data_IF_363562900254
#
_entry.id   IF_363562900254
#
_cell.length_a   1.000
_cell.length_b   1.000
_cell.length_c   1.000
_cell.angle_alpha   90.00
_cell.angle_beta   90.00
_cell.angle_gamma   90.00
#
_symmetry.space_group_name_H-M   'P 1'
#
loop_
_entity.id
_entity.type
_entity.pdbx_description
1 polymer ?
#
# COMPACT_ATOMS: atom_id res chain seq x y z
N UNK A 1 10.48 15.03 9.38
CA UNK A 1 11.05 14.37 9.09
C UNK A 1 10.78 12.82 9.78
N UNK A 2 10.45 11.65 9.22
CA UNK A 2 10.10 10.30 9.63
C UNK A 2 11.60 9.58 10.48
N UNK A 3 11.25 9.40 11.72
CA UNK A 3 13.34 8.54 11.34
C UNK A 3 12.64 7.33 12.40
N UNK A 4 13.08 6.66 10.45
CA UNK A 4 13.38 4.89 10.40
C UNK A 4 14.22 4.19 10.97
N UNK A 5 15.32 4.92 11.25
CA UNK A 5 17.14 4.18 12.20
C UNK A 5 16.89 3.26 12.66
N UNK A 6 15.68 2.93 13.04
CA UNK A 6 15.68 2.27 14.36
C UNK A 6 14.71 0.38 13.52
N UNK A 7 14.84 0.54 12.50
CA UNK A 7 14.19 -0.69 11.76
C UNK A 7 12.92 -0.74 12.16
N UNK A 8 11.85 -0.04 12.18
CA UNK A 8 10.68 0.18 12.36
C UNK A 8 9.54 0.91 11.32
N UNK A 9 9.15 0.90 10.35
CA UNK A 9 8.51 1.80 9.46
C UNK A 9 6.76 2.18 10.40
N UNK A 10 6.42 1.16 10.26
CA UNK A 10 4.82 1.14 11.22
C UNK A 10 4.74 0.53 12.29
N UNK A 11 3.99 0.75 13.34
CA UNK A 11 4.02 0.51 14.38
C UNK A 11 2.38 0.49 15.18
N UNK A 12 1.76 -0.51 15.14
CA UNK A 12 0.24 -0.88 15.78
C UNK A 12 0.29 -1.33 17.18
N UNK A 13 -0.63 -1.03 18.27
CA UNK A 13 0.24 -1.59 19.58
C UNK A 13 -1.59 -1.62 19.94
N UNK A 14 -2.05 -2.88 20.34
CA UNK A 14 -3.43 -2.66 21.10
C UNK A 14 -4.65 -2.22 20.30
N UNK A 15 -4.73 -1.46 19.26
CA UNK A 15 -5.75 -0.91 17.73
C UNK A 15 -7.11 -1.98 18.53
N UNK A 16 -7.60 -1.52 18.87
CA UNK A 16 -9.47 -1.53 18.62
C UNK A 16 -10.43 -0.43 18.35
N UNK A 17 -11.19 -1.02 16.90
CA UNK A 17 -12.71 0.05 16.50
C UNK A 17 -13.52 -0.78 16.41
N UNK A 18 -14.77 -0.03 16.76
CA UNK A 18 -15.98 -0.75 17.04
C UNK A 18 -16.67 0.30 16.28
N UNK A 19 -17.80 -0.25 14.75
CA UNK A 19 -18.23 0.67 14.76
C UNK A 19 -20.16 -0.14 14.88
N UNK A 20 -20.73 0.90 15.23
CA UNK A 20 -22.27 0.26 15.97
C UNK A 20 -22.43 -1.02 16.67
N UNK A 21 -21.58 -1.20 17.66
CA UNK A 21 -21.50 -2.65 18.50
C UNK A 21 -20.78 -3.42 17.82
N UNK A 22 -20.11 -3.55 16.60
CA UNK A 22 -19.58 -4.56 16.09
C UNK A 22 -18.06 -3.73 15.98
N UNK A 23 -17.49 -5.04 16.52
CA UNK A 23 -15.70 -4.94 16.66
C UNK A 23 -14.87 -5.35 15.28
N UNK A 24 -14.58 -4.44 14.58
CA UNK A 24 -13.92 -4.31 13.43
C UNK A 24 -12.44 -5.01 13.78
N UNK A 25 -11.94 -4.16 14.83
CA UNK A 25 -10.16 -4.38 15.23
C UNK A 25 -10.32 -4.73 16.68
N UNK A 26 -9.68 -5.63 17.21
CA UNK A 26 -9.71 -6.19 18.48
C UNK A 26 -8.66 -6.27 19.08
N UNK A 27 -8.17 -5.21 19.78
CA UNK A 27 -6.57 -5.18 20.22
C UNK A 27 -5.28 -5.60 18.92
N UNK A 28 -5.30 -5.02 17.97
CA UNK A 28 -4.63 -5.85 17.02
C UNK A 28 -3.31 -5.24 17.06
N UNK A 29 -2.49 -5.80 17.23
CA UNK A 29 -0.68 -5.26 17.51
C UNK A 29 0.01 -5.85 16.59
N UNK A 30 0.56 -4.89 15.50
CA UNK A 30 2.00 -4.96 14.20
C UNK A 30 2.50 -4.39 14.23
N UNK A 31 4.01 -4.69 13.49
CA UNK A 31 4.51 -4.14 13.25
C UNK A 31 4.98 -4.65 11.67
N UNK A 32 5.39 -3.47 11.07
CA UNK A 32 6.02 -3.53 9.41
C UNK A 32 7.53 -2.62 9.76
N UNK A 33 8.33 -3.88 9.33
CA UNK A 33 9.95 -3.13 9.51
C UNK A 33 10.77 -2.09 8.41
N UNK A 34 10.99 -1.58 8.19
CA UNK A 34 12.03 -1.00 7.07
C UNK A 34 12.60 -2.31 5.82
N UNK A 35 11.71 -1.54 4.81
CA UNK A 35 12.04 -1.86 3.29
C UNK A 35 11.42 -3.70 3.59
N UNK A 36 10.37 -4.18 4.60
CA UNK A 36 10.00 -4.84 4.00
C UNK A 36 8.40 -5.65 3.27
N UNK A 37 8.62 -6.33 2.95
CA UNK A 37 7.32 -6.76 2.08
C UNK A 37 6.53 -7.26 2.70
N UNK A 38 5.18 -7.10 3.48
CA UNK A 38 4.55 -7.83 4.36
C UNK A 38 3.34 -8.03 3.29
N UNK A 39 2.79 -9.59 3.51
CA UNK A 39 1.23 -9.83 3.09
C UNK A 39 0.23 -10.04 4.14
N UNK A 40 -0.43 -9.24 4.37
CA UNK A 40 -1.76 -9.32 5.06
C UNK A 40 -2.75 -10.28 4.26
N UNK A 41 -3.66 -11.16 4.89
CA UNK A 41 -4.34 -12.10 4.75
C UNK A 41 -5.60 -12.38 5.55
N UNK A 42 -6.35 -12.93 5.34
CA UNK A 42 -7.56 -13.11 6.26
C UNK A 42 -8.90 -13.14 5.54
N UNK A 43 -9.95 -14.09 6.09
CA UNK A 43 -11.06 -13.52 5.53
C UNK A 43 -12.13 -12.45 5.20
N UNK A 44 -13.18 -12.17 4.44
CA UNK A 44 -13.86 -11.63 4.89
C UNK A 44 -14.33 -11.09 5.88
N UNK A 45 -14.19 -9.80 7.00
CA UNK A 45 -14.72 -9.36 7.91
C UNK A 45 -13.79 -9.24 8.55
N UNK A 46 -12.25 -9.99 8.52
CA UNK A 46 -11.14 -9.83 9.57
C UNK A 46 -10.46 -8.72 9.78
N UNK A 47 -10.82 -7.82 9.15
CA UNK A 47 -10.60 -6.24 9.79
C UNK A 47 -9.34 -5.89 9.04
N UNK A 48 -8.87 -6.53 8.02
CA UNK A 48 -8.08 -5.49 7.07
C UNK A 48 -8.28 -4.27 6.43
N UNK A 49 -9.24 -4.13 5.68
CA UNK A 49 -9.79 -2.61 5.23
C UNK A 49 -9.44 -1.30 6.71
N UNK A 50 -10.41 -2.30 7.68
CA UNK A 50 -10.17 -1.25 8.64
C UNK A 50 -8.77 -0.97 9.15
N UNK A 51 -7.75 -1.90 9.38
CA UNK A 51 -6.83 -2.04 9.84
C UNK A 51 -5.81 -0.79 8.95
N UNK A 52 -6.00 -0.75 7.36
CA UNK A 52 -5.29 -0.04 6.48
C UNK A 52 -5.73 1.74 6.50
N UNK A 53 -7.42 1.75 7.39
CA UNK A 53 -7.48 3.10 7.19
C UNK A 53 -7.64 3.27 8.53
N UNK A 54 -7.49 2.98 9.62
CA UNK A 54 -6.36 3.57 10.81
C UNK A 54 -4.76 3.51 10.55
N UNK A 55 -4.38 3.16 9.82
CA UNK A 55 -2.86 3.48 8.90
C UNK A 55 -3.05 5.34 8.68
N UNK A 56 -4.03 5.08 7.48
CA UNK A 56 -4.13 6.05 6.90
C UNK A 56 -4.91 7.60 7.69
N UNK A 57 -5.30 7.43 8.64
CA UNK A 57 -6.23 8.05 9.70
C UNK A 57 -7.39 8.44 9.20
N UNK A 58 -8.34 7.49 7.88
CA UNK A 58 -9.50 7.39 7.59
C UNK A 58 -10.68 6.94 8.87
N UNK A 59 -10.18 5.76 9.86
CA UNK A 59 -10.78 5.79 10.74
C UNK A 59 -10.08 5.68 12.26
N UNK A 60 -10.96 7.02 12.50
CA UNK A 60 -9.68 6.87 14.28
C UNK A 60 -10.62 5.57 15.52
N UNK A 61 -9.67 4.83 16.10
CA UNK A 61 -9.84 3.60 16.50
C UNK A 61 -10.15 4.59 18.11
N UNK A 62 -11.07 3.25 18.66
CA UNK A 62 -11.57 3.44 20.07
C UNK A 62 -10.29 3.80 21.13
N UNK A 63 -8.89 2.80 20.65
CA UNK A 63 -8.17 2.76 21.69
C UNK A 63 -6.92 1.85 21.02
N UNK A 64 -6.15 2.68 21.70
CA UNK A 64 -4.64 1.82 20.64
C UNK A 64 -3.34 2.99 20.68
N UNK A 65 -2.31 2.80 20.02
CA UNK A 65 -1.65 3.53 19.72
C UNK A 65 -1.16 2.87 18.25
N UNK A 66 -0.50 4.22 17.51
CA UNK A 66 -0.64 3.96 16.02
C UNK A 66 0.61 4.95 15.92
N UNK A 67 1.87 4.26 15.30
CA UNK A 67 2.85 5.03 15.02
C UNK A 67 4.10 4.75 13.44
N UNK A 68 4.48 6.39 12.83
CA UNK A 68 4.75 6.13 11.79
C UNK A 68 6.65 6.15 12.02
N UNK A 69 7.14 5.29 11.57
CA UNK A 69 8.78 5.27 12.58
C UNK A 69 8.37 5.82 14.12
N UNK A 70 9.20 6.22 14.63
CA UNK A 70 9.62 6.49 16.06
C UNK A 70 8.77 7.53 16.78
N UNK A 71 8.75 8.57 15.78
CA UNK A 71 8.20 9.95 16.32
C UNK A 71 7.05 10.37 15.77
N UNK A 72 6.30 10.07 14.93
CA UNK A 72 4.89 10.03 13.97
C UNK A 72 4.30 9.69 14.89
N UNK A 73 3.48 10.22 16.28
CA UNK A 73 1.91 9.77 16.07
C UNK A 73 0.69 9.60 15.13
N UNK A 74 0.20 8.92 14.40
CA UNK A 74 -0.41 8.54 13.15
C UNK A 74 -1.83 9.30 13.62
N UNK A 75 -2.12 8.76 15.15
CA UNK A 75 -3.92 9.41 15.58
C UNK A 75 -3.72 10.92 16.00
N UNK A 76 -2.42 11.65 15.99
CA UNK A 76 -3.02 13.08 15.56
C UNK A 76 -3.14 13.62 14.87
N UNK A 77 -2.70 12.59 13.33
CA UNK A 77 -2.42 13.52 12.06
C UNK A 77 -3.92 13.00 10.85
N UNK A 78 -4.24 14.46 10.06
CA UNK A 78 -5.46 13.92 9.54
C UNK A 78 -4.50 12.70 8.22
N UNK A 79 -5.84 12.64 7.65
CA UNK A 79 -5.32 11.63 6.29
C UNK A 79 -4.19 12.59 5.34
N UNK A 80 -4.54 13.73 4.78
CA UNK A 80 -3.72 14.44 3.98
C UNK A 80 -2.32 14.70 4.76
N UNK A 81 -2.11 14.45 5.99
CA UNK A 81 -0.92 15.22 7.29
C UNK A 81 0.03 13.17 7.04
N UNK A 82 -0.37 12.87 7.39
CA UNK A 82 -0.15 11.54 7.18
C UNK A 82 0.46 10.92 5.47
N UNK A 83 -0.30 11.02 4.50
CA UNK A 83 0.14 11.32 3.43
C UNK A 83 1.42 11.58 3.17
N UNK A 84 1.32 13.13 3.27
CA UNK A 84 2.54 13.87 3.22
C UNK A 84 3.59 13.08 4.42
N UNK A 85 3.54 12.74 5.53
CA UNK A 85 4.39 12.60 5.96
C UNK A 85 5.46 11.12 5.42
N UNK A 86 4.64 10.27 4.52
CA UNK A 86 5.31 9.45 3.83
C UNK A 86 4.56 8.04 3.57
N UNK A 87 3.67 7.72 3.76
CA UNK A 87 2.61 6.75 3.80
C UNK A 87 1.47 7.44 2.64
N UNK A 88 2.11 6.09 1.71
CA UNK A 88 0.96 6.54 0.30
C UNK A 88 0.12 4.76 -0.06
N UNK A 89 -1.03 5.29 -0.20
CA UNK A 89 -2.19 4.25 -0.25
C UNK A 89 -2.04 4.13 -1.76
N UNK A 90 -2.67 2.43 -2.29
CA UNK A 90 -3.43 2.07 -3.31
C UNK A 90 -4.32 1.79 -3.07
N UNK A 91 -5.84 2.39 -3.43
CA UNK A 91 -7.04 1.80 -3.25
C UNK A 91 -7.20 0.50 -4.27
N UNK A 92 -8.19 -0.40 -3.72
CA UNK A 92 -8.74 -1.33 -4.47
C UNK A 92 -9.00 -0.77 -6.59
N UNK A 93 -9.86 0.66 -6.24
CA UNK A 93 -10.18 1.21 -7.55
C UNK A 93 -9.18 1.61 -7.84
N UNK A 94 -8.90 1.54 -9.05
CA UNK A 94 -7.80 2.60 -9.83
C UNK A 94 -8.41 3.84 -9.74
N UNK A 95 -7.42 5.46 -9.22
CA UNK A 95 -7.90 6.68 -9.39
C UNK A 95 -7.06 7.50 -9.99
N UNK A 96 -6.77 7.26 -11.65
CA UNK A 96 -6.06 7.52 -12.77
C UNK A 96 -6.68 8.83 -13.22
N UNK A 97 -6.67 9.71 -13.75
CA UNK A 97 -6.86 10.90 -14.57
C UNK A 97 -6.94 10.33 -16.37
N UNK A 98 -8.30 9.72 -16.56
CA UNK A 98 -8.06 9.12 -17.67
C UNK A 98 -8.62 10.17 -18.90
N UNK A 99 -8.69 11.21 -18.56
CA UNK A 99 -8.36 12.61 -20.25
C UNK A 99 -6.89 12.84 -20.11
N UNK A 100 -6.40 12.47 -18.82
CA UNK A 100 -4.86 13.22 -19.23
C UNK A 100 -4.04 11.69 -19.66
N UNK A 101 -3.28 12.23 -20.69
CA UNK A 101 -2.07 10.91 -20.51
C UNK A 101 -1.33 10.33 -19.30
N UNK A 102 -0.28 9.01 -19.80
CA UNK A 102 0.27 8.25 -18.53
C UNK A 102 1.05 9.40 -18.12
N UNK A 103 2.19 9.89 -18.99
CA UNK A 103 3.04 11.09 -18.81
C UNK A 103 2.54 11.88 -17.81
N UNK A 104 1.11 12.87 -18.35
CA UNK A 104 0.89 14.15 -17.06
C UNK A 104 0.21 13.62 -15.78
N UNK A 105 -0.31 12.37 -15.77
CA UNK A 105 -0.53 11.50 -14.49
C UNK A 105 0.46 11.61 -13.68
N UNK A 106 1.57 11.31 -13.72
CA UNK A 106 2.63 11.16 -13.32
C UNK A 106 3.62 12.50 -12.72
N UNK A 107 3.45 13.51 -13.94
CA UNK A 107 3.83 14.76 -14.07
C UNK A 107 2.66 15.98 -12.29
N UNK A 108 1.13 15.25 -12.46
CA UNK A 108 0.18 15.55 -11.44
C UNK A 108 0.90 15.17 -10.20
N UNK A 109 1.10 13.58 -10.46
CA UNK A 109 1.43 12.99 -9.01
C UNK A 109 3.06 13.83 -8.38
N UNK A 110 3.69 14.05 -9.29
CA UNK A 110 5.07 14.61 -8.93
C UNK A 110 4.88 16.51 -8.45
N UNK A 111 4.31 16.61 -8.98
CA UNK A 111 3.53 18.47 -8.77
C UNK A 111 3.08 18.48 -7.18
N UNK A 112 2.54 17.28 -7.10
CA UNK A 112 1.28 17.67 -5.52
C UNK A 112 1.96 17.39 -4.55
N UNK A 113 3.18 17.37 -4.51
CA UNK A 113 4.30 17.36 -3.31
C UNK A 113 4.83 18.29 -2.75
N UNK A 114 4.92 19.32 -3.97
CA UNK A 114 5.43 21.26 -3.92
C UNK A 114 4.43 21.39 -3.72
N UNK A 115 4.56 22.35 -2.30
CA UNK A 115 3.34 23.61 -1.70
C UNK A 115 3.23 24.63 -2.51
N UNK A 116 1.50 24.61 -2.83
CA UNK A 116 0.74 25.19 -3.83
C UNK A 116 1.58 26.46 -4.54
N UNK A 117 2.23 27.22 -3.97
CA UNK A 117 2.86 28.57 -3.95
C UNK A 117 3.52 29.26 -5.51
N UNK A 118 3.86 27.88 -6.01
CA UNK A 118 4.78 28.11 -7.34
C UNK A 118 4.19 27.44 -8.35
N UNK A 119 2.88 26.96 -8.71
CA UNK A 119 2.09 26.07 -9.59
C UNK A 119 1.48 26.87 -10.66
N UNK A 120 1.77 27.64 -10.69
CA UNK A 120 1.15 28.63 -12.06
C UNK A 120 1.66 28.98 -12.79
N UNK A 121 3.31 28.43 -12.93
CA UNK A 121 4.07 28.79 -14.17
C UNK A 121 5.35 27.72 -14.18
N UNK A 122 4.94 26.88 -13.43
CA UNK A 122 5.79 25.33 -13.50
C UNK A 122 6.17 24.91 -14.72
N UNK A 123 7.33 24.86 -15.86
CA UNK A 123 7.93 23.70 -16.64
C UNK A 123 9.09 22.85 -15.62
N UNK A 124 8.55 21.96 -16.37
CA UNK A 124 9.43 20.69 -15.71
C UNK A 124 10.64 20.82 -16.08
N UNK A 125 11.63 21.01 -14.66
CA UNK A 125 13.01 20.62 -15.50
C UNK A 125 13.72 19.21 -16.26
N UNK A 126 14.87 19.49 -16.70
CA UNK A 126 14.98 17.79 -17.70
C UNK A 126 14.84 16.78 -16.64
N UNK A 127 15.40 16.97 -15.16
CA UNK A 127 15.89 15.86 -14.12
C UNK A 127 14.63 15.54 -13.70
N UNK A 128 13.35 15.95 -13.97
CA UNK A 128 12.25 16.13 -13.53
C UNK A 128 11.15 15.00 -14.42
N UNK A 129 11.71 15.38 -16.13
CA UNK A 129 11.64 14.37 -16.74
C UNK A 129 11.96 13.20 -16.97
N UNK A 130 13.26 13.32 -16.80
CA UNK A 130 14.09 11.89 -16.69
C UNK A 130 13.49 10.77 -15.50
N UNK A 131 12.83 11.73 -14.30
CA UNK A 131 12.61 10.87 -13.21
C UNK A 131 11.34 10.60 -13.75
N UNK A 132 10.31 10.90 -14.05
CA UNK A 132 9.33 10.88 -14.61
C UNK A 132 9.17 9.45 -15.94
N UNK A 133 9.92 9.43 -16.97
CA UNK A 133 10.37 8.47 -17.85
C UNK A 133 11.48 7.20 -16.98
N UNK A 134 11.97 7.60 -16.19
CA UNK A 134 12.50 6.51 -15.03
C UNK A 134 11.36 5.95 -14.58
N UNK A 135 10.88 6.49 -13.57
CA UNK A 135 9.16 5.80 -13.00
C UNK A 135 8.29 4.98 -14.45
N UNK A 136 8.25 5.46 -15.75
CA UNK A 136 7.42 5.17 -16.82
C UNK A 136 8.13 3.54 -17.07
N UNK A 137 9.23 3.71 -16.99
CA UNK A 137 10.02 2.35 -17.02
C UNK A 137 10.04 1.28 -16.02
N UNK A 138 10.06 2.00 -14.81
CA UNK A 138 10.08 0.52 -13.35
C UNK A 138 8.39 0.70 -13.86
N UNK A 139 7.56 0.95 -13.73
CA UNK A 139 6.04 0.21 -13.96
C UNK A 139 5.30 -0.28 -15.22
N UNK A 140 6.70 0.06 -16.25
CA UNK A 140 6.36 -1.16 -17.38
C UNK A 140 5.50 -0.11 -18.35
N UNK A 141 5.25 1.38 -18.48
CA UNK A 141 4.10 1.49 -19.51
C UNK A 141 5.00 2.76 -20.11
N UNK A 142 6.47 2.55 -20.59
CA UNK A 142 7.20 3.65 -21.23
C UNK A 142 6.50 3.72 -22.75
N UNK A 143 6.20 2.61 -23.42
CA UNK A 143 5.60 2.04 -24.60
C UNK A 143 4.60 3.14 -24.58
N UNK A 144 3.75 3.28 -23.36
CA UNK A 144 2.18 3.96 -22.77
C UNK A 144 2.55 5.46 -23.05
N UNK A 145 3.54 6.36 -22.75
CA UNK A 145 3.72 7.43 -22.09
C UNK A 145 3.05 8.46 -22.81
N UNK A 146 2.88 8.13 -23.91
CA UNK A 146 1.93 9.63 -24.54
C UNK A 146 0.03 9.37 -24.77
N UNK A 147 -0.05 7.82 -24.05
CA UNK A 147 -1.11 7.28 -24.51
C UNK A 147 -2.09 8.00 -23.73
N UNK A 148 -3.41 8.30 -23.62
CA UNK A 148 -4.50 8.69 -22.70
C UNK A 148 -4.75 7.57 -21.42
N UNK A 149 -4.73 7.71 -20.30
CA UNK A 149 -4.46 6.65 -19.47
C UNK A 149 -6.63 6.01 -19.61
N UNK A 150 -7.38 6.46 -19.81
CA UNK A 150 -8.74 6.33 -20.19
C UNK A 150 -8.49 4.88 -20.72
N UNK A 151 -7.54 5.01 -22.34
CA UNK A 151 -7.66 3.70 -23.06
C UNK A 151 -6.40 2.31 -22.53
N UNK A 152 -5.91 2.69 -21.50
CA UNK A 152 -5.17 1.57 -20.69
C UNK A 152 -5.72 0.06 -20.27
N UNK A 153 -5.75 -0.84 -19.94
CA UNK A 153 -5.78 -2.01 -19.37
C UNK A 153 -6.12 -1.77 -17.88
N UNK A 154 -6.92 -2.44 -17.52
CA UNK A 154 -6.97 -2.24 -15.79
C UNK A 154 -6.02 -2.78 -15.16
N UNK A 155 -5.03 -3.21 -15.83
CA UNK A 155 -3.46 -3.86 -14.73
C UNK A 155 -2.73 -2.60 -15.29
N UNK A 156 -2.97 -2.14 -16.62
CA UNK A 156 -2.11 -0.76 -16.99
C UNK A 156 -2.56 0.18 -15.73
N UNK A 157 -3.59 0.25 -15.59
CA UNK A 157 -3.90 1.62 -15.02
C UNK A 157 -3.76 1.30 -13.15
N UNK A 158 -3.50 0.46 -12.87
CA UNK A 158 -2.94 -0.10 -10.98
C UNK A 158 -1.48 -0.34 -11.55
N UNK A 159 -0.66 -0.06 -11.85
CA UNK A 159 0.42 0.23 -12.29
C UNK A 159 1.10 1.70 -12.48
N UNK A 160 -0.34 1.86 -13.08
CA UNK A 160 0.25 4.08 -13.12
C UNK A 160 -0.38 4.52 -11.99
N UNK A 161 -1.35 3.87 -11.04
CA UNK A 161 -1.77 4.45 -9.95
C UNK A 161 -0.12 4.15 -8.65
N UNK A 162 0.20 2.76 -8.88
CA UNK A 162 1.50 2.77 -8.40
C UNK A 162 2.94 3.83 -8.76
N UNK A 163 2.49 4.34 -10.14
CA UNK A 163 3.45 4.98 -10.34
C UNK A 163 3.42 6.51 -9.64
N UNK A 164 2.19 6.89 -9.75
CA UNK A 164 1.76 7.96 -8.80
C UNK A 164 2.01 8.48 -7.86
N UNK A 165 1.98 7.01 -6.83
CA UNK A 165 2.80 6.84 -5.70
C UNK A 165 4.05 7.36 -5.65
N UNK A 166 5.02 6.37 -6.19
CA UNK A 166 6.29 6.25 -6.32
C UNK A 166 7.09 7.69 -7.07
N UNK A 167 6.41 8.59 -6.89
CA UNK A 167 6.26 9.90 -7.94
C UNK A 167 7.13 10.95 -6.73
N UNK A 168 5.90 10.48 -5.55
CA UNK A 168 6.69 11.08 -4.23
C UNK A 168 7.41 10.53 -2.90
N UNK A 169 7.85 9.30 -3.50
CA UNK A 169 9.08 8.70 -2.61
C UNK A 169 8.97 8.10 -1.35
N UNK A 170 7.11 7.58 -1.36
CA UNK A 170 6.85 7.49 0.11
C UNK A 170 8.04 6.66 0.81
N UNK A 171 8.23 6.59 1.67
CA UNK A 171 8.73 5.55 2.85
C UNK A 171 8.26 4.18 2.99
N UNK A 172 6.71 4.38 3.05
CA UNK A 172 5.60 3.30 3.23
C UNK A 172 4.38 2.89 2.33
N UNK A 173 4.30 2.09 1.56
CA UNK A 173 3.51 1.81 0.71
C UNK A 173 2.14 0.77 1.36
N UNK A 174 1.00 1.18 1.28
CA UNK A 174 0.11 0.53 1.13
C UNK A 174 -0.65 0.10 0.52
N UNK A 175 -1.12 -1.29 -0.45
CA UNK A 175 -1.32 -2.00 -1.60
C UNK A 175 -2.78 -3.12 -1.18
N UNK A 176 -3.86 -2.13 -1.38
CA UNK A 176 -5.24 -3.14 -1.02
C UNK A 176 -5.22 -3.79 -2.51
N UNK A 177 -5.41 -4.85 -2.50
CA UNK A 177 -5.99 -5.89 -3.48
C UNK A 177 -5.05 -5.55 -4.66
N UNK A 178 -4.07 -5.31 -4.53
CA UNK A 178 -3.27 -4.77 -6.13
C UNK A 178 -3.48 -5.55 -7.23
N UNK A 179 -3.92 -6.63 -7.38
CA UNK A 179 -3.81 -7.87 -8.49
C UNK A 179 -5.45 -8.17 -9.16
N UNK A 180 -6.58 -7.58 -8.21
CA UNK A 180 -7.89 -7.71 -8.08
C UNK A 180 -8.05 -7.69 -9.55
N UNK A 181 -8.65 -8.80 -10.56
CA UNK A 181 -9.19 -7.93 -11.95
C UNK A 181 -8.10 -8.14 -13.13
N UNK A 182 -6.69 -8.10 -12.42
CA UNK A 182 -5.48 -8.93 -13.70
C UNK A 182 -5.38 -10.30 -13.76
N UNK A 183 -4.96 -10.15 -15.19
CA UNK A 183 -4.72 -10.96 -16.13
C UNK A 183 -3.51 -12.07 -15.66
N UNK A 184 -2.93 -13.63 -15.50
CA UNK A 184 -2.45 -14.04 -14.98
C UNK A 184 -0.73 -13.33 -15.66
N UNK A 185 -0.49 -12.55 -16.42
CA UNK A 185 0.73 -12.08 -17.04
C UNK A 185 0.78 -10.65 -15.88
N UNK A 186 -0.31 -9.72 -16.36
CA UNK A 186 -0.42 -8.79 -15.51
C UNK A 186 0.09 -8.76 -14.00
N UNK A 187 -0.20 -10.06 -13.25
CA UNK A 187 -0.07 -10.62 -11.73
C UNK A 187 1.18 -10.97 -11.53
N UNK A 188 1.80 -11.25 -12.37
CA UNK A 188 3.26 -12.13 -12.49
C UNK A 188 4.18 -10.54 -12.58
N UNK A 189 3.77 -9.69 -13.97
CA UNK A 189 4.33 -8.27 -13.43
C UNK A 189 4.53 -7.37 -12.45
N UNK A 190 3.17 -7.53 -12.12
CA UNK A 190 3.05 -7.00 -10.81
C UNK A 190 3.73 -7.73 -9.59
N UNK A 191 3.84 -8.87 -9.29
CA UNK A 191 4.73 -9.65 -8.70
C UNK A 191 6.54 -8.80 -8.60
N UNK A 192 7.15 -9.01 -9.78
CA UNK A 192 8.15 -8.23 -10.15
C UNK A 192 8.24 -7.13 -9.60
N UNK A 193 7.18 -6.30 -10.22
CA UNK A 193 7.69 -4.76 -9.18
C UNK A 193 7.68 -4.81 -8.22
N UNK A 194 6.45 -5.19 -7.50
CA UNK A 194 6.91 -5.36 -6.06
C UNK A 194 8.36 -5.73 -5.04
N UNK A 195 8.81 -6.89 -5.70
CA UNK A 195 9.33 -7.30 -5.11
C UNK A 195 10.97 -6.18 -5.99
N UNK A 196 11.01 -5.60 -6.63
CA UNK A 196 11.66 -4.71 -7.14
C UNK A 196 12.05 -3.29 -6.26
N UNK A 197 10.23 -3.48 -5.63
CA UNK A 197 10.48 -1.77 -4.50
C UNK A 197 10.74 -2.40 -3.37
N UNK A 198 10.57 -3.22 -2.86
CA UNK A 198 10.70 -3.93 -1.29
C UNK A 198 12.49 -3.81 -0.85
N UNK A 199 12.73 -3.41 -0.38
CA UNK A 199 13.68 -2.75 0.46
C UNK A 199 14.69 -1.13 0.02
N UNK A 200 13.76 -0.72 -0.71
CA UNK A 200 13.63 0.97 -0.95
C UNK A 200 12.67 1.42 -0.66
N UNK A 201 11.20 0.70 -0.40
CA UNK A 201 10.17 1.08 0.47
C UNK A 201 9.96 -0.19 1.64
N UNK A 202 9.17 -0.16 2.38
CA UNK A 202 8.40 -1.02 3.37
C UNK A 202 6.81 -0.52 3.06
N UNK A 203 6.61 -1.86 2.10
CA UNK A 203 5.31 -2.46 1.50
C UNK A 203 4.54 -3.61 2.20
N UNK A 204 2.76 -3.09 2.56
CA UNK A 204 1.98 -3.93 3.16
C UNK A 204 0.85 -4.14 2.44
N UNK A 205 0.84 -5.49 1.66
CA UNK A 205 -0.13 -5.91 0.96
C UNK A 205 -1.24 -6.43 1.18
N UNK A 206 -2.48 -5.98 1.02
CA UNK A 206 -3.50 -6.89 1.34
C UNK A 206 -4.42 -7.13 0.32
N UNK A 207 -3.87 -9.12 0.20
CA UNK A 207 -4.63 -9.95 -0.78
C UNK A 207 -5.18 -11.26 -0.01
N UNK A 208 -5.82 -12.04 -1.12
CA UNK A 208 -6.78 -13.25 -0.82
C UNK A 208 -6.21 -14.48 -1.76
N UNK A 209 -5.37 -13.91 -3.12
CA UNK A 209 -4.90 -14.36 -4.01
C UNK A 209 -3.49 -15.06 -3.46
N UNK A 210 -3.88 -16.54 -2.96
CA UNK A 210 -2.57 -17.00 -2.14
C UNK A 210 -1.33 -17.51 -3.42
N UNK A 211 -1.71 -17.40 -4.70
CA UNK A 211 -1.16 -17.81 -5.41
C UNK A 211 0.32 -16.57 -5.84
N UNK A 212 -0.38 -15.37 -5.81
CA UNK A 212 0.17 -13.79 -5.81
C UNK A 212 0.69 -14.00 -4.34
N UNK A 213 0.02 -14.23 -3.35
CA UNK A 213 1.03 -13.94 -1.95
C UNK A 213 2.11 -15.36 -2.07
N UNK A 214 1.97 -16.07 -2.38
CA UNK A 214 3.26 -17.37 -2.18
C UNK A 214 4.33 -16.52 -3.06
N UNK A 215 3.91 -16.05 -4.47
CA UNK A 215 5.15 -15.03 -5.32
C UNK A 215 6.00 -14.08 -4.48
N UNK A 216 5.62 -13.16 -4.02
CA UNK A 216 6.17 -12.17 -3.16
C UNK A 216 6.48 -11.99 -1.93
N UNK A 217 5.59 -12.95 -1.34
CA UNK A 217 5.74 -12.79 0.39
C UNK A 217 7.01 -13.56 1.25
N UNK A 218 7.77 -12.43 1.99
CA UNK A 218 8.44 -13.20 2.92
C UNK A 218 7.86 -14.03 4.12
N UNK A 219 6.86 -12.95 4.80
CA UNK A 219 6.43 -12.67 5.76
C UNK A 219 5.05 -12.44 5.55
N UNK A 220 3.88 -13.49 6.21
CA UNK A 220 2.72 -13.38 6.01
C UNK A 220 1.91 -12.94 7.50
N UNK A 221 1.08 -11.87 7.57
CA UNK A 221 0.26 -11.60 8.68
C UNK A 221 -1.57 -12.23 8.23
N UNK A 222 -1.89 -13.35 9.26
CA UNK A 222 -3.42 -13.51 9.38
C UNK A 222 -4.03 -12.62 10.20
N UNK A 223 -4.84 -12.19 9.31
CA UNK A 223 -6.01 -11.83 10.36
C UNK A 223 -7.26 -12.60 10.66
N UNK A 224 -7.97 -12.38 11.76
CA UNK A 224 -9.47 -12.88 11.88
C UNK A 224 -10.08 -12.15 13.36
N UNK A 225 -11.47 -11.83 12.69
CA UNK A 225 -11.90 -11.21 13.54
C UNK A 225 -11.31 -10.24 14.39
N UNK A 226 -10.61 -9.11 13.49
CA UNK A 226 -9.68 -8.13 13.72
C UNK A 226 -8.74 -7.84 15.04
N UNK A 227 -7.87 -9.31 14.66
CA UNK A 227 -6.66 -9.91 15.68
C UNK A 227 -5.80 -10.31 14.82
N UNK A 228 -4.35 -10.40 14.91
CA UNK A 228 -3.07 -11.68 14.49
C UNK A 228 -3.91 -12.69 14.99
N UNK A 229 -4.26 -13.81 14.03
CA UNK A 229 -4.24 -15.16 14.23
C UNK A 229 -3.15 -15.92 14.26
N UNK A 230 -1.88 -15.33 13.06
CA UNK A 230 -0.48 -15.84 13.09
C UNK A 230 0.28 -14.83 12.39
N UNK A 231 1.23 -15.31 12.37
CA UNK A 231 2.36 -14.52 11.20
C UNK A 231 3.95 -15.31 11.43
N UNK A 232 4.88 -15.01 10.32
CA UNK A 232 5.18 -16.15 10.09
C UNK A 232 5.63 -16.18 8.52
N UNK A 233 6.69 -16.98 8.18
CA UNK A 233 6.95 -17.40 6.48
C UNK A 233 5.57 -18.26 6.27
N UNK A 234 5.15 -18.37 4.54
CA UNK A 234 4.10 -18.79 4.50
C UNK A 234 3.56 -20.07 4.54
N UNK A 235 4.86 -20.99 4.46
CA UNK A 235 4.75 -22.34 4.98
C UNK A 235 4.77 -22.45 6.11
N UNK A 236 5.06 -21.74 7.36
CA UNK A 236 4.61 -22.49 8.75
C UNK A 236 3.18 -21.38 8.66
N UNK A 237 2.40 -20.59 8.31
CA UNK A 237 1.19 -20.04 7.87
C UNK A 237 0.17 -20.98 7.88
N UNK A 238 0.55 -21.68 6.75
CA UNK A 238 -0.55 -22.76 6.22
C UNK A 238 -0.05 -23.82 7.00
N UNK A 239 0.94 -23.99 7.52
CA UNK A 239 0.43 -25.59 8.35
C UNK A 239 -0.28 -25.10 9.71
N UNK A 240 -0.39 -23.93 10.00
CA UNK A 240 -1.02 -23.56 11.31
C UNK A 240 -2.43 -23.76 11.57
N UNK A 241 -3.13 -24.85 12.32
CA UNK A 241 -4.34 -26.26 12.46
C UNK A 241 -5.49 -24.60 12.58
N UNK A 242 -4.93 -23.42 13.48
CA UNK A 242 -6.28 -22.47 13.52
C UNK A 242 -6.31 -21.38 12.40
N UNK A 243 -5.46 -21.72 11.31
CA UNK A 243 -5.60 -20.73 10.08
C UNK A 243 -5.69 -21.87 9.15
N UNK A 244 -5.97 -23.17 8.90
CA UNK A 244 -6.79 -24.07 8.43
C UNK A 244 -7.88 -24.22 8.72
N UNK A 245 -8.07 -23.81 10.07
CA UNK A 245 -9.75 -24.20 10.46
C UNK A 245 -10.17 -22.98 10.05
N UNK A 246 -10.04 -21.40 10.26
CA UNK A 246 -10.58 -20.19 9.48
C UNK A 246 -10.81 -20.33 8.73
N UNK A 247 -10.14 -20.52 7.28
CA UNK A 247 -9.90 -20.89 5.66
C UNK A 247 -11.04 -21.96 4.99
N UNK A 248 -10.95 -23.28 6.11
CA UNK A 248 -11.97 -24.10 5.67
C UNK A 248 -12.95 -24.18 6.01
N UNK A 249 -13.36 -23.97 7.08
CA UNK A 249 -14.25 -23.76 8.15
C UNK A 249 -14.62 -24.67 8.95
N UNK A 250 -13.84 -25.90 9.43
CA UNK A 250 -13.86 -26.57 10.27
C UNK A 250 -13.89 -26.29 10.85
#
# INVERSE_FOLDING_TARGET
>A
AVDLTHGVALYLDEISVSFDGFRALNKLSLSLDVGELRCVIGPNGAGKTTMMDVITGKTRPDSGRAFFGQTIDLLRLREPEIARAGIGRKFQKPTVFEDLSVFENLELALKADKRARNTLFWALSGEQRDAIDALLAQIRLADSRDRLAGVLSHGEKQWLEIGMLLAQDPPVLLLDEPVAGMTDGETERTAELLLELAGKHSIMVVEHDMAFVASIARRVTVLHEGSVLAEGPLSEVQGNPKVIEVYLGR
#
